data_IF_064737441163
#
_entry.id   IF_064737441163
#
_cell.length_a   1.000
_cell.length_b   1.000
_cell.length_c   1.000
_cell.angle_alpha   90.00
_cell.angle_beta   90.00
_cell.angle_gamma   90.00
#
_symmetry.space_group_name_H-M   'P 1'
#
loop_
_entity.id
_entity.type
_entity.pdbx_description
1 polymer ?
#
# COMPACT_ATOMS: atom_id res chain seq x y z
N UNK A 1 35.38 -7.20 -10.64
CA UNK A 1 35.13 -5.82 -11.67
C UNK A 1 34.04 -5.71 -11.17
N UNK A 2 33.69 -4.42 -10.61
CA UNK A 2 33.00 -3.75 -10.06
C UNK A 2 32.09 -3.48 -10.84
N UNK A 3 31.13 -3.65 -11.18
CA UNK A 3 29.88 -3.45 -12.05
C UNK A 3 29.30 -1.63 -11.35
N UNK A 4 29.69 -1.11 -11.03
CA UNK A 4 29.54 0.55 -10.64
C UNK A 4 29.01 1.42 -11.44
N UNK A 5 29.45 1.11 -12.84
CA UNK A 5 29.28 2.61 -14.28
C UNK A 5 27.91 2.75 -14.55
N UNK A 6 26.90 2.39 -13.86
CA UNK A 6 25.59 2.82 -14.67
C UNK A 6 24.30 2.55 -12.98
N UNK A 7 24.58 2.82 -12.11
CA UNK A 7 23.68 3.11 -11.03
C UNK A 7 22.97 4.14 -11.27
N UNK A 8 21.28 3.94 -11.54
CA UNK A 8 20.21 4.95 -11.69
C UNK A 8 19.73 5.58 -10.02
N UNK A 9 19.86 6.83 -9.70
CA UNK A 9 19.13 7.23 -8.52
C UNK A 9 17.67 7.03 -8.87
N UNK A 10 16.91 6.39 -8.33
CA UNK A 10 15.20 6.40 -8.75
C UNK A 10 14.52 7.58 -7.45
N UNK A 11 14.02 8.31 -8.55
CA UNK A 11 13.18 9.60 -7.92
C UNK A 11 11.44 8.73 -7.33
N UNK A 12 11.40 9.11 -6.20
CA UNK A 12 9.77 8.85 -5.78
C UNK A 12 9.82 8.38 -4.24
N UNK A 13 11.06 7.90 -3.47
CA UNK A 13 10.90 7.21 -2.44
C UNK A 13 10.78 8.68 -1.33
N UNK A 14 10.08 8.91 -0.11
CA UNK A 14 10.48 9.68 0.56
C UNK A 14 10.90 9.27 1.54
N UNK A 15 11.95 7.97 1.94
CA UNK A 15 12.41 7.09 3.36
C UNK A 15 13.27 6.53 2.85
N UNK A 16 13.65 6.57 1.55
CA UNK A 16 15.22 5.64 0.66
C UNK A 16 15.71 6.14 0.09
N UNK A 17 16.73 5.88 -0.38
CA UNK A 17 17.63 6.08 -1.45
C UNK A 17 17.81 4.95 -2.19
N UNK A 18 17.14 4.94 -3.28
CA UNK A 18 17.00 3.51 -4.05
C UNK A 18 17.59 3.74 -5.48
N UNK A 19 18.39 2.65 -5.77
CA UNK A 19 19.42 2.78 -7.11
C UNK A 19 19.08 1.91 -7.83
N UNK A 20 18.56 1.80 -9.28
CA UNK A 20 18.82 0.83 -10.15
C UNK A 20 19.79 0.55 -11.15
N UNK A 21 20.14 -0.39 -11.23
CA UNK A 21 21.53 -1.34 -11.78
C UNK A 21 20.62 -2.48 -12.64
N UNK A 22 20.34 -1.85 -13.96
CA UNK A 22 19.66 -3.37 -14.97
C UNK A 22 18.86 -3.21 -14.84
N UNK A 23 18.42 -4.92 -14.06
CA UNK A 23 17.25 -5.49 -13.81
C UNK A 23 17.03 -5.26 -12.14
N UNK A 24 17.88 -4.92 -11.24
CA UNK A 24 17.98 -4.60 -10.20
C UNK A 24 17.81 -3.92 -9.35
N UNK A 25 17.17 -3.36 -8.14
CA UNK A 25 17.69 -2.03 -7.61
C UNK A 25 18.52 -2.35 -5.85
N UNK A 26 19.08 -1.18 -5.80
CA UNK A 26 20.21 -1.25 -4.55
C UNK A 26 19.08 -0.48 -3.55
N UNK A 27 19.09 -0.81 -2.00
CA UNK A 27 18.26 -0.20 -0.82
C UNK A 27 19.22 -0.31 0.13
N UNK A 28 19.75 0.56 1.42
CA UNK A 28 20.18 0.71 2.59
C UNK A 28 19.24 -0.21 3.68
N UNK A 29 19.69 -1.16 3.80
CA UNK A 29 19.07 -2.32 5.02
C UNK A 29 18.82 -1.27 6.47
N UNK A 30 17.64 -1.64 6.55
CA UNK A 30 17.15 -0.87 7.64
C UNK A 30 17.19 -2.54 9.09
N UNK A 31 16.77 -2.07 9.48
CA UNK A 31 17.00 -2.97 11.51
C UNK A 31 16.12 -4.13 10.54
N UNK A 32 14.33 -4.05 9.96
CA UNK A 32 13.63 -4.46 9.57
C UNK A 32 13.91 -5.67 8.59
N UNK A 33 14.94 -4.70 7.66
CA UNK A 33 14.81 -5.72 6.15
C UNK A 33 14.95 -7.48 6.10
N UNK A 34 15.82 -8.04 7.18
CA UNK A 34 15.79 -9.70 7.31
C UNK A 34 14.21 -9.98 7.51
N UNK A 35 13.43 -9.51 7.68
CA UNK A 35 12.11 -10.28 8.17
C UNK A 35 11.50 -10.00 6.77
N UNK A 36 11.39 -8.82 6.24
CA UNK A 36 11.10 -8.55 5.01
C UNK A 36 12.10 -9.33 4.48
N UNK A 37 13.19 -9.75 4.27
CA UNK A 37 13.63 -10.89 2.82
C UNK A 37 13.25 -12.33 3.53
N UNK A 38 12.76 -12.64 4.03
CA UNK A 38 12.16 -13.73 4.91
C UNK A 38 10.67 -13.96 3.68
N UNK A 39 9.97 -12.38 4.15
CA UNK A 39 8.27 -12.92 3.71
C UNK A 39 8.48 -12.37 2.02
N UNK A 40 9.73 -12.08 1.67
CA UNK A 40 9.85 -11.95 0.06
C UNK A 40 10.33 -13.02 -0.25
N UNK A 41 11.11 -13.98 0.27
CA UNK A 41 11.92 -15.45 -0.13
C UNK A 41 10.47 -16.58 -0.21
N UNK A 42 9.70 -16.36 1.15
CA UNK A 42 8.16 -17.23 1.40
C UNK A 42 7.29 -16.85 0.04
N UNK A 43 6.99 -15.15 -0.18
CA UNK A 43 6.20 -15.41 -1.77
C UNK A 43 6.64 -15.46 -2.90
N UNK A 44 8.01 -15.72 -3.24
CA UNK A 44 9.06 -16.22 -4.03
C UNK A 44 8.45 -18.11 -3.98
N UNK A 45 8.73 -18.31 -3.32
CA UNK A 45 8.41 -19.95 -3.23
C UNK A 45 7.00 -20.09 -3.33
N UNK A 46 5.88 -19.63 -2.83
CA UNK A 46 4.38 -19.28 -2.95
C UNK A 46 4.49 -19.37 -4.59
N UNK A 47 4.96 -18.58 -5.35
CA UNK A 47 4.99 -18.47 -6.66
C UNK A 47 3.83 -17.07 -6.49
N UNK A 48 3.96 -16.26 -6.05
CA UNK A 48 3.55 -14.79 -5.71
C UNK A 48 4.41 -14.28 -6.63
N UNK A 49 3.85 -13.81 -7.66
CA UNK A 49 4.94 -13.26 -9.08
C UNK A 49 4.76 -11.73 -8.83
N UNK A 50 4.02 -11.09 -8.32
CA UNK A 50 3.76 -9.37 -8.22
C UNK A 50 5.00 -8.85 -7.27
N UNK A 51 5.49 -9.38 -6.12
CA UNK A 51 6.54 -9.10 -5.67
C UNK A 51 7.80 -8.87 -6.10
N UNK A 52 8.87 -8.08 -6.01
CA UNK A 52 9.93 -8.44 -5.94
C UNK A 52 10.77 -9.52 -5.42
N UNK A 53 11.69 -9.82 -6.19
CA UNK A 53 12.57 -10.87 -5.72
C UNK A 53 14.03 -10.34 -5.07
N UNK A 54 14.23 -10.78 -3.47
CA UNK A 54 14.99 -10.99 -2.23
C UNK A 54 16.45 -11.64 -3.21
N UNK A 55 17.50 -10.83 -3.98
CA UNK A 55 18.59 -11.65 -4.48
C UNK A 55 20.16 -11.63 -3.97
N UNK A 56 19.83 -10.71 -2.59
CA UNK A 56 21.06 -11.01 -1.64
C UNK A 56 21.40 -9.53 -1.02
N UNK A 57 22.89 -9.23 -0.51
CA UNK A 57 23.83 -8.33 -0.29
C UNK A 57 24.71 -7.78 -1.07
N UNK A 58 24.89 -6.50 -1.27
CA UNK A 58 25.84 -6.17 -2.31
C UNK A 58 26.94 -6.01 -1.11
N UNK A 59 28.68 -5.73 -2.10
CA UNK A 59 29.30 -5.74 -1.42
C UNK A 59 29.66 -3.93 -0.23
N UNK A 60 28.91 -3.12 -0.49
CA UNK A 60 28.47 -2.64 0.27
C UNK A 60 27.27 -2.14 1.47
N UNK A 61 26.80 -3.53 1.61
CA UNK A 61 26.02 -3.86 2.06
C UNK A 61 24.65 -3.36 2.29
N UNK A 62 24.38 -3.49 1.08
CA UNK A 62 22.64 -2.66 0.47
C UNK A 62 22.46 -4.09 -0.06
N UNK A 63 20.74 -3.92 0.19
CA UNK A 63 19.85 -5.38 -0.35
C UNK A 63 19.87 -5.16 -2.02
N UNK A 64 19.72 -6.11 -2.97
CA UNK A 64 19.21 -6.70 -4.13
C UNK A 64 18.17 -7.02 -3.80
N UNK A 65 17.42 -6.26 -4.57
CA UNK A 65 15.88 -6.67 -5.21
C UNK A 65 15.70 -7.09 -6.68
N UNK A 66 14.82 -7.14 -7.11
CA UNK A 66 14.77 -7.26 -8.80
C UNK A 66 13.68 -6.19 -8.79
N UNK A 67 14.54 -5.26 -9.87
CA UNK A 67 13.07 -3.92 -10.37
C UNK A 67 11.85 -5.01 -10.79
N UNK A 68 10.97 -4.05 -10.70
CA UNK A 68 9.73 -4.53 -11.34
C UNK A 68 9.41 -3.43 -12.38
N UNK A 69 9.58 -3.61 -13.60
CA UNK A 69 9.82 -2.48 -14.40
C UNK A 69 8.03 -1.98 -14.60
N UNK A 70 8.43 -0.30 -14.49
CA UNK A 70 6.61 -0.22 -14.84
C UNK A 70 7.05 1.42 -14.42
N UNK A 71 5.55 1.76 -14.49
CA UNK A 71 5.53 3.25 -13.58
C UNK A 71 4.39 2.70 -11.70
N UNK A 72 5.07 3.72 -11.14
CA UNK A 72 3.98 3.62 -9.84
C UNK A 72 3.04 4.41 -9.55
N UNK A 73 1.71 3.90 -8.91
CA UNK A 73 0.55 4.59 -9.09
C UNK A 73 0.72 6.15 -8.67
N UNK A 74 1.65 6.67 -8.87
CA UNK A 74 1.99 7.75 -7.45
C UNK A 74 0.74 9.17 -8.03
N UNK A 75 0.25 9.94 -7.09
CA UNK A 75 -0.92 10.85 -7.52
C UNK A 75 0.36 12.05 -8.27
N UNK A 76 -0.87 12.93 -9.23
CA UNK A 76 -1.62 12.80 -9.49
C UNK A 76 -2.12 10.93 -10.38
N UNK A 77 -3.14 10.64 -10.37
CA UNK A 77 -3.23 9.42 -11.09
C UNK A 77 -3.41 9.50 -12.24
N UNK A 78 -3.09 8.72 -13.58
CA UNK A 78 -3.57 8.21 -14.74
C UNK A 78 -4.87 7.84 -14.57
N UNK A 79 -5.84 8.59 -15.81
CA UNK A 79 -7.24 7.24 -15.95
C UNK A 79 -7.46 6.36 -15.24
N UNK A 80 -6.65 5.66 -16.72
CA UNK A 80 -6.82 4.14 -16.63
C UNK A 80 -6.15 3.81 -15.26
N UNK A 81 -5.70 4.20 -14.20
CA UNK A 81 -5.22 3.62 -12.88
C UNK A 81 -6.68 3.61 -11.82
N UNK A 82 -7.33 4.51 -12.87
CA UNK A 82 -8.82 4.66 -11.70
C UNK A 82 -9.98 3.83 -12.64
N UNK A 83 -9.90 3.01 -13.38
CA UNK A 83 -10.98 1.80 -13.98
C UNK A 83 -11.26 0.74 -13.45
N UNK A 84 -12.59 0.37 -13.42
CA UNK A 84 -13.11 -0.38 -12.65
C UNK A 84 -12.11 -2.13 -13.74
N UNK A 85 -11.39 -2.18 -14.68
CA UNK A 85 -10.67 -3.07 -14.60
C UNK A 85 -9.30 -3.31 -14.06
N UNK A 86 -8.73 -1.99 -13.93
CA UNK A 86 -7.81 -1.85 -12.65
C UNK A 86 -7.74 -2.16 -11.36
N UNK A 87 -9.16 -1.73 -11.00
CA UNK A 87 -9.80 -1.60 -9.75
C UNK A 87 -9.92 -3.37 -9.37
N UNK A 88 -10.46 -4.04 -10.44
CA UNK A 88 -10.67 -5.82 -10.17
C UNK A 88 -9.31 -6.42 -9.91
N UNK A 89 -8.16 -5.84 -10.89
CA UNK A 89 -6.91 -6.47 -10.91
C UNK A 89 -6.32 -6.14 -9.68
N UNK A 90 -6.22 -5.49 -8.73
CA UNK A 90 -5.71 -5.07 -7.12
C UNK A 90 -6.60 -5.78 -6.78
N UNK A 91 -7.73 -6.23 -6.64
CA UNK A 91 -8.85 -6.89 -5.92
C UNK A 91 -8.14 -8.37 -5.80
N UNK A 92 -7.93 -8.48 -7.26
CA UNK A 92 -7.17 -9.97 -7.59
C UNK A 92 -5.81 -10.23 -7.01
N UNK A 93 -5.03 -9.26 -6.88
CA UNK A 93 -3.62 -9.35 -6.40
C UNK A 93 -3.59 -9.13 -5.52
N UNK A 94 -4.18 -8.43 -4.17
CA UNK A 94 -4.66 -8.43 -2.78
C UNK A 94 -5.13 -9.85 -2.12
N UNK A 95 -5.91 -10.45 -2.99
CA UNK A 95 -6.21 -11.85 -2.65
C UNK A 95 -4.98 -12.52 -2.69
N UNK A 96 -4.37 -12.73 -3.95
CA UNK A 96 -2.93 -13.82 -4.21
C UNK A 96 -2.49 -13.30 -2.88
N UNK A 97 -2.54 -12.22 -2.44
CA UNK A 97 -0.92 -12.15 -1.54
C UNK A 97 -1.46 -12.50 -0.17
N UNK A 98 -2.55 -13.04 0.22
CA UNK A 98 -3.59 -12.98 1.42
C UNK A 98 -3.32 -14.73 1.04
N UNK A 99 -3.44 -15.51 -0.26
CA UNK A 99 -3.58 -16.22 0.11
C UNK A 99 -1.95 -17.30 0.10
N UNK A 100 -1.32 -16.34 -0.41
CA UNK A 100 0.68 -16.66 -0.44
C UNK A 100 0.80 -16.62 0.65
N UNK A 101 0.56 -15.52 2.15
CA UNK A 101 0.90 -15.53 2.97
C UNK A 101 0.18 -16.54 4.00
N UNK A 102 -0.79 -17.05 3.81
CA UNK A 102 -1.85 -17.98 4.79
C UNK A 102 -1.31 -18.64 5.96
N UNK A 103 -0.43 -19.16 5.32
CA UNK A 103 0.25 -20.18 6.31
C UNK A 103 2.13 -20.11 6.24
N UNK A 104 2.38 -18.11 6.20
CA UNK A 104 3.86 -17.79 6.43
C UNK A 104 3.48 -17.65 8.17
N UNK A 105 4.29 -18.27 8.95
CA UNK A 105 5.37 -18.43 10.26
C UNK A 105 5.53 -17.10 10.91
N UNK A 106 5.13 -16.01 11.23
CA UNK A 106 5.79 -14.84 12.37
C UNK A 106 5.81 -15.24 13.34
N UNK A 107 7.27 -14.60 13.98
CA UNK A 107 7.50 -14.27 15.43
C UNK A 107 7.36 -13.20 15.90
N UNK A 108 7.45 -12.94 17.19
CA UNK A 108 7.72 -11.55 17.88
C UNK A 108 8.27 -10.13 17.50
N UNK A 109 8.84 -10.45 16.37
CA UNK A 109 9.83 -9.32 15.44
C UNK A 109 9.33 -8.81 14.47
N UNK A 110 7.92 -9.34 14.36
CA UNK A 110 6.19 -8.66 13.52
C UNK A 110 5.77 -8.40 14.05
N UNK A 111 5.71 -6.90 14.17
CA UNK A 111 4.40 -6.03 14.89
C UNK A 111 3.74 -5.29 13.83
N UNK A 112 1.95 -5.50 14.59
CA UNK A 112 1.21 -4.87 14.22
C UNK A 112 1.63 -3.36 14.55
N UNK A 113 0.71 -2.35 12.98
CA UNK A 113 0.45 -0.92 12.91
C UNK A 113 -0.12 -0.59 14.43
N UNK A 114 0.01 0.88 14.83
CA UNK A 114 -1.15 1.26 15.65
C UNK A 114 -2.55 1.22 15.00
N UNK A 115 -3.00 0.47 16.33
CA UNK A 115 -5.02 -0.06 16.60
C UNK A 115 -5.40 -1.01 15.33
N UNK A 116 -3.85 -2.15 14.82
CA UNK A 116 -4.46 -3.11 14.05
C UNK A 116 -5.20 -4.24 14.85
N UNK A 117 -6.86 -4.67 15.45
CA UNK A 117 -7.18 -6.23 15.47
C UNK A 117 -6.29 -7.02 15.75
N UNK A 118 -6.42 -7.55 17.44
CA UNK A 118 -5.71 -8.65 17.44
C UNK A 118 -6.17 -10.12 16.94
N UNK A 119 -6.97 -9.92 16.02
CA UNK A 119 -7.41 -11.02 15.36
C UNK A 119 -6.46 -11.36 13.66
N UNK A 120 -5.35 -12.07 14.19
CA UNK A 120 -4.56 -12.19 13.46
C UNK A 120 -4.66 -13.24 12.53
N UNK A 121 -5.01 -13.23 10.97
CA UNK A 121 -5.42 -13.96 10.07
C UNK A 121 -4.15 -14.07 9.01
N UNK A 122 -3.49 -12.93 8.37
CA UNK A 122 -2.50 -13.23 7.66
C UNK A 122 -1.54 -12.53 8.40
N UNK A 123 -0.18 -12.39 7.16
CA UNK A 123 0.41 -10.83 7.33
C UNK A 123 0.44 -9.75 6.99
N UNK A 124 -0.43 -8.85 6.93
CA UNK A 124 -0.62 -7.63 6.12
C UNK A 124 0.33 -7.21 5.51
N UNK A 125 0.19 -6.89 4.46
CA UNK A 125 1.30 -5.42 3.50
C UNK A 125 1.44 -4.47 4.59
N UNK A 126 -0.06 -3.59 4.97
CA UNK A 126 -0.08 -3.06 5.73
C UNK A 126 0.15 -1.58 4.79
N UNK A 127 0.63 -1.38 3.53
CA UNK A 127 0.10 -0.60 2.82
C UNK A 127 -0.21 -1.27 1.48
N UNK A 128 -0.64 -1.26 0.96
CA UNK A 128 -0.96 -2.01 -0.06
C UNK A 128 -2.03 -0.79 -0.88
N UNK A 129 -1.30 -0.11 -1.29
CA UNK A 129 -2.16 1.13 -1.84
C UNK A 129 -1.67 1.49 -3.24
N UNK A 130 -2.30 2.14 -3.74
CA UNK A 130 -2.24 2.07 -5.17
C UNK A 130 -0.47 2.73 -5.27
N UNK A 131 -0.25 3.83 -4.98
CA UNK A 131 1.21 4.46 -5.11
C UNK A 131 2.19 3.14 -4.96
N UNK A 132 2.07 2.01 -4.07
CA UNK A 132 2.64 0.82 -4.46
C UNK A 132 2.77 -0.19 -5.33
N UNK A 133 1.78 -0.08 -6.16
CA UNK A 133 1.79 -0.51 -7.37
C UNK A 133 2.23 -0.08 -8.49
N UNK A 134 3.05 -1.06 -8.94
CA UNK A 134 3.72 -1.10 -10.52
C UNK A 134 2.52 -1.05 -11.54
N UNK A 135 2.58 -0.47 -12.38
CA UNK A 135 2.02 -0.75 -13.81
C UNK A 135 2.73 -0.31 -14.87
N UNK A 136 2.10 -1.68 -15.77
CA UNK A 136 2.71 -1.92 -17.44
C UNK A 136 1.71 -1.81 -18.21
N UNK A 137 1.80 -0.92 -19.17
CA UNK A 137 0.59 -1.30 -20.48
C UNK A 137 -0.84 -1.17 -19.87
N UNK A 138 -1.48 -0.38 -19.10
CA UNK A 138 -2.14 0.09 -18.28
C UNK A 138 -2.85 -0.96 -16.86
N UNK A 139 -2.00 -2.09 -16.87
CA UNK A 139 -2.41 -3.35 -15.74
C UNK A 139 -1.33 -3.05 -14.82
N UNK A 140 -2.03 -3.83 -13.32
CA UNK A 140 -0.70 -3.51 -12.60
C UNK A 140 -0.10 -4.80 -11.98
N UNK A 141 1.44 -4.99 -12.13
CA UNK A 141 1.84 -5.90 -12.68
C UNK A 141 2.56 -6.31 -11.01
N UNK A 142 2.57 -5.27 -10.46
CA UNK A 142 3.52 -5.75 -8.74
C UNK A 142 3.03 -4.97 -8.07
N UNK A 143 3.53 -4.82 -7.28
CA UNK A 143 3.41 -4.65 -5.54
C UNK A 143 4.53 -4.41 -4.85
N UNK A 144 5.17 -3.03 -4.37
CA UNK A 144 6.36 -2.92 -3.93
C UNK A 144 6.35 -2.33 -2.02
N UNK A 145 6.96 -2.08 -1.57
CA UNK A 145 7.40 -1.46 -0.16
C UNK A 145 6.85 -2.74 1.22
N UNK A 146 7.49 -3.61 1.23
CA UNK A 146 7.00 -4.24 2.33
C UNK A 146 7.41 -4.63 3.72
N UNK A 147 7.95 -3.17 3.90
CA UNK A 147 8.71 -2.66 5.10
C UNK A 147 7.92 -2.59 6.20
N UNK A 148 6.90 -1.98 6.22
CA UNK A 148 5.34 -1.83 7.17
C UNK A 148 4.59 -3.39 7.43
N UNK A 149 4.99 -4.15 6.67
CA UNK A 149 4.14 -5.18 6.85
C UNK A 149 4.24 -6.10 7.68
N UNK A 150 2.85 -6.75 8.67
CA UNK A 150 2.98 -6.85 9.80
C UNK A 150 1.25 -8.19 10.31
N UNK A 151 1.29 -8.85 11.33
CA UNK A 151 0.35 -9.84 11.58
C UNK A 151 -1.20 -8.56 11.38
N UNK A 152 -2.25 -9.12 10.97
CA UNK A 152 -3.70 -8.40 11.31
C UNK A 152 -4.40 -9.15 10.72
N UNK A 153 -5.84 -9.01 10.87
CA UNK A 153 -6.94 -9.38 9.66
C UNK A 153 -7.06 -8.92 8.85
N UNK A 154 -7.47 -9.64 7.51
CA UNK A 154 -7.77 -9.71 5.78
C UNK A 154 -8.32 -8.07 5.58
N UNK A 155 -9.43 -7.86 6.55
CA UNK A 155 -10.01 -6.83 5.99
C UNK A 155 -9.11 -5.39 6.67
N UNK A 156 -8.44 -5.41 7.24
CA UNK A 156 -7.29 -4.32 7.66
C UNK A 156 -6.58 -3.91 6.56
N UNK A 157 -5.91 -4.82 5.53
CA UNK A 157 -5.42 -4.47 4.51
C UNK A 157 -6.21 -3.94 3.65
N UNK A 158 -7.34 -4.89 3.24
CA UNK A 158 -8.94 -4.65 2.41
C UNK A 158 -9.52 -3.10 2.66
N UNK A 159 -9.31 -2.44 4.01
CA UNK A 159 -9.77 -1.19 4.47
C UNK A 159 -8.96 -0.06 3.71
N UNK A 160 -7.27 -0.49 3.71
CA UNK A 160 -6.56 0.83 2.97
C UNK A 160 -6.51 0.81 1.96
N UNK A 161 -6.71 -0.58 1.19
CA UNK A 161 -6.97 -0.83 -0.21
C UNK A 161 -7.73 0.01 -0.87
N UNK A 162 -9.04 -0.20 -0.24
CA UNK A 162 -10.28 0.29 -0.83
C UNK A 162 -10.15 1.68 -0.72
N UNK A 163 -9.39 2.85 0.45
CA UNK A 163 -9.45 4.02 0.91
C UNK A 163 -8.43 4.52 -0.53
N UNK A 164 -7.77 3.73 -1.29
CA UNK A 164 -6.26 4.05 -2.02
C UNK A 164 -6.94 4.16 -3.32
N UNK A 165 -8.01 3.22 -3.29
CA UNK A 165 -8.30 2.77 -4.75
C UNK A 165 -9.86 2.74 -5.18
N UNK A 166 -10.53 3.31 -4.31
CA UNK A 166 -11.81 3.86 -4.76
C UNK A 166 -11.82 5.46 -3.84
N UNK A 167 -12.35 6.21 -4.30
CA UNK A 167 -12.05 7.20 -3.89
C UNK A 167 -13.28 7.28 -2.44
N UNK A 168 -12.69 6.92 -1.73
CA UNK A 168 -13.23 7.15 -0.08
C UNK A 168 -12.96 8.55 0.46
N UNK A 169 -12.47 9.25 0.05
CA UNK A 169 -11.86 10.76 0.48
C UNK A 169 -12.99 11.99 -0.07
N UNK A 170 -12.43 13.07 1.18
CA UNK A 170 -13.19 14.23 0.29
C UNK A 170 -13.08 14.85 -0.60
N UNK A 171 -12.08 15.08 -1.56
CA UNK A 171 -11.30 14.91 -2.96
C UNK A 171 -10.66 13.51 -3.64
N UNK A 172 -10.58 13.97 -4.82
CA UNK A 172 -10.06 13.65 -5.30
C UNK A 172 -8.92 14.67 -6.30
N UNK A 173 -7.46 13.92 -7.11
CA UNK A 173 -7.23 15.04 -8.00
C UNK A 173 -7.43 14.24 -9.73
N UNK A 174 -7.81 14.93 -10.60
CA UNK A 174 -7.79 14.66 -11.71
C UNK A 174 -6.39 14.36 -12.11
N UNK A 175 -5.77 13.86 -13.57
CA UNK A 175 -4.73 13.86 -13.99
C UNK A 175 -4.11 14.87 -14.06
N UNK A 176 -4.64 16.03 -14.36
CA UNK A 176 -4.02 17.22 -14.67
C UNK A 176 -4.06 17.82 -13.10
N UNK A 177 -3.87 16.67 -12.11
CA UNK A 177 -3.97 17.57 -10.73
C UNK A 177 -4.52 18.56 -10.12
N UNK A 178 -6.10 18.51 -10.69
CA UNK A 178 -7.17 19.25 -10.61
C UNK A 178 -8.10 18.37 -9.22
N UNK A 179 -8.56 19.68 -8.20
CA UNK A 179 -8.84 19.25 -7.29
C UNK A 179 -10.28 18.84 -7.39
N UNK A 180 -10.95 17.88 -7.49
CA UNK A 180 -12.41 17.32 -7.45
C UNK A 180 -13.14 16.50 -6.57
N UNK A 181 -14.27 18.09 -5.96
CA UNK A 181 -14.86 17.78 -4.39
C UNK A 181 -15.64 16.12 -4.37
N UNK A 182 -16.00 15.72 -3.68
CA UNK A 182 -17.22 15.00 -3.25
C UNK A 182 -18.67 15.41 -3.46
N UNK A 183 -19.22 15.03 -4.78
CA UNK A 183 -20.75 15.39 -4.57
C UNK A 183 -21.91 13.79 -4.14
N UNK A 184 -22.44 13.86 -3.14
CA UNK A 184 -23.28 12.94 -2.66
C UNK A 184 -24.05 12.12 -4.22
N UNK A 185 -24.46 13.25 -4.97
CA UNK A 185 -25.37 12.95 -5.86
C UNK A 185 -24.86 12.57 -7.27
N UNK A 186 -23.31 12.72 -7.67
CA UNK A 186 -22.62 12.54 -8.40
C UNK A 186 -21.67 10.78 -8.08
N UNK A 187 -21.63 11.46 -7.14
CA UNK A 187 -20.15 9.74 -6.84
C UNK A 187 -20.81 9.08 -5.73
N UNK A 188 -21.83 9.02 -4.69
CA UNK A 188 -22.41 8.10 -3.88
C UNK A 188 -22.67 6.45 -4.48
N UNK A 189 -23.21 6.71 -5.53
CA UNK A 189 -24.02 5.58 -6.28
C UNK A 189 -22.59 4.87 -7.12
N UNK A 190 -21.51 5.59 -7.51
CA UNK A 190 -20.47 5.10 -8.15
C UNK A 190 -19.28 4.72 -6.93
N UNK A 191 -18.94 5.04 -5.95
CA UNK A 191 -18.32 4.56 -4.92
C UNK A 191 -19.03 3.84 -4.75
N UNK A 192 -20.63 3.39 -4.32
CA UNK A 192 -20.70 2.18 -3.29
C UNK A 192 -20.69 0.90 -4.97
N UNK A 193 -20.80 1.01 -6.17
CA UNK A 193 -20.71 0.17 -7.05
C UNK A 193 -19.07 -0.21 -6.98
N UNK A 194 -18.03 0.46 -6.90
CA UNK A 194 -16.77 0.27 -6.81
C UNK A 194 -16.00 -0.85 -5.91
N UNK A 195 -17.02 -0.25 -4.42
CA UNK A 195 -17.09 -1.07 -3.19
C UNK A 195 -17.06 -2.21 -3.48
N UNK A 196 -18.60 -2.93 -3.74
CA UNK A 196 -18.99 -3.74 -4.63
C UNK A 196 -17.77 -4.57 -5.60
N UNK A 197 -17.58 -3.98 -6.84
CA UNK A 197 -16.97 -4.59 -7.35
C UNK A 197 -15.58 -5.08 -6.69
N UNK A 198 -15.11 -4.59 -5.83
CA UNK A 198 -13.88 -4.89 -5.05
C UNK A 198 -13.90 -5.87 -4.44
N UNK A 199 -15.10 -6.25 -3.34
CA UNK A 199 -15.33 -7.26 -2.91
C UNK A 199 -15.45 -8.49 -3.22
N UNK A 200 -16.39 -8.52 -4.90
CA UNK A 200 -16.86 -9.83 -6.03
C UNK A 200 -15.51 -9.85 -6.72
N UNK A 201 -14.23 -9.28 -6.52
CA UNK A 201 -13.18 -9.25 -7.46
C UNK A 201 -12.62 -9.71 -6.88
N UNK A 202 -12.17 -9.59 -5.33
CA UNK A 202 -11.66 -10.14 -4.42
C UNK A 202 -11.72 -11.63 -4.22
N UNK A 203 -13.00 -12.03 -3.84
CA UNK A 203 -14.05 -13.10 -3.90
C UNK A 203 -14.23 -13.60 -2.39
N UNK A 204 -14.60 -12.43 -2.00
CA UNK A 204 -15.59 -12.30 -0.67
C UNK A 204 -16.86 -11.37 -0.42
N UNK A 205 -17.53 -11.58 0.24
CA UNK A 205 -19.08 -10.99 0.44
C UNK A 205 -18.31 -9.81 0.84
N UNK A 206 -19.63 -8.59 0.92
CA UNK A 206 -19.08 -7.83 1.67
C UNK A 206 -19.56 -7.22 3.18
N UNK A 207 -18.10 -7.03 3.99
CA UNK A 207 -18.15 -7.30 5.25
C UNK A 207 -19.10 -6.06 5.56
N UNK A 208 -20.13 -5.80 6.42
CA UNK A 208 -21.35 -4.82 6.72
C UNK A 208 -20.14 -3.69 7.66
N UNK A 209 -19.01 -4.20 8.34
CA UNK A 209 -18.08 -3.52 8.85
C UNK A 209 -17.42 -3.09 8.11
N UNK A 210 -16.74 -2.84 7.08
CA UNK A 210 -15.87 -2.55 6.44
C UNK A 210 -15.12 -1.04 6.59
N UNK A 211 -16.75 0.00 6.78
CA UNK A 211 -16.50 1.48 6.93
C UNK A 211 -15.79 1.71 7.87
N UNK A 212 -16.14 0.34 9.26
CA UNK A 212 -15.63 1.15 10.60
C UNK A 212 -14.18 -0.04 10.48
N UNK A 213 -13.71 -0.39 9.64
CA UNK A 213 -12.12 -1.09 9.21
C UNK A 213 -11.49 0.47 9.00
N UNK A 214 -11.95 0.58 7.68
CA UNK A 214 -11.52 1.82 6.79
C UNK A 214 -11.59 2.96 8.25
N UNK A 215 -11.91 3.23 8.87
CA UNK A 215 -12.16 4.63 9.92
C UNK A 215 -11.06 4.28 10.89
N UNK A 216 -10.87 2.99 11.47
CA UNK A 216 -9.67 2.65 12.18
C UNK A 216 -8.49 2.41 11.83
N UNK A 217 -8.43 2.03 10.46
CA UNK A 217 -7.10 1.84 9.75
C UNK A 217 -6.46 3.59 9.58
N UNK A 218 -7.52 4.13 9.07
CA UNK A 218 -6.87 5.81 9.43
C UNK A 218 -6.24 6.68 10.48
N UNK A 219 -7.39 5.85 11.86
CA UNK A 219 -7.17 6.33 12.84
C UNK A 219 -5.88 5.86 13.18
N UNK A 220 -5.47 4.83 13.26
CA UNK A 220 -4.25 3.87 13.09
C UNK A 220 -3.09 4.81 12.41
N UNK A 221 -3.02 5.21 11.17
CA UNK A 221 -2.22 5.75 10.19
C UNK A 221 -2.27 7.30 10.85
N UNK A 222 -2.75 8.00 11.70
CA UNK A 222 -2.54 9.06 12.22
C UNK A 222 -2.33 8.66 13.69
N UNK A 223 -2.44 7.81 14.14
CA UNK A 223 -1.59 7.33 15.85
C UNK A 223 -0.14 7.32 15.55
N UNK A 224 0.46 6.10 14.36
CA UNK A 224 1.24 6.29 14.08
C UNK A 224 2.15 7.35 13.81
N UNK A 225 2.39 8.31 12.49
CA UNK A 225 2.42 9.13 12.42
C UNK A 225 2.93 10.59 13.99
N UNK A 226 1.59 10.45 14.09
CA UNK A 226 2.38 10.85 15.47
C UNK A 226 2.55 10.76 16.46
N UNK A 227 3.19 9.88 16.95
CA UNK A 227 3.95 8.76 17.77
C UNK A 227 5.52 8.80 17.11
N UNK A 228 5.32 8.10 15.94
CA UNK A 228 7.16 8.35 15.01
C UNK A 228 7.42 9.67 15.17
N UNK A 229 6.86 10.09 14.94
CA UNK A 229 7.21 11.99 14.33
C UNK A 229 7.48 12.68 16.07
N UNK A 230 6.92 12.05 17.23
CA UNK A 230 7.20 12.93 18.24
C UNK A 230 8.56 11.67 18.83
N UNK A 231 8.31 10.51 18.66
CA UNK A 231 10.21 9.69 19.06
C UNK A 231 11.36 10.56 18.02
N UNK A 232 11.16 10.80 17.30
CA UNK A 232 12.45 11.88 16.23
C UNK A 232 12.67 11.39 15.03
N UNK A 233 11.58 10.55 14.62
CA UNK A 233 11.67 10.17 12.69
C UNK A 233 11.31 11.42 12.02
N UNK A 234 12.38 11.73 11.29
CA UNK A 234 12.18 12.84 10.37
C UNK A 234 11.36 12.62 8.97
N UNK A 235 11.13 11.36 8.54
CA UNK A 235 10.32 11.07 7.95
C UNK A 235 8.82 11.37 8.48
N UNK A 236 8.53 10.95 9.65
CA UNK A 236 7.00 10.86 10.04
C UNK A 236 6.83 12.51 10.15
N UNK A 237 7.62 13.26 11.19
CA UNK A 237 7.78 14.48 11.01
C UNK A 237 7.46 15.66 9.57
N UNK A 238 8.21 15.28 8.45
CA UNK A 238 7.81 15.65 7.18
C UNK A 238 6.13 15.68 6.43
N UNK A 239 6.37 14.26 6.96
CA UNK A 239 4.83 13.74 6.62
C UNK A 239 3.63 14.98 7.28
N UNK A 240 4.05 15.07 8.92
CA UNK A 240 3.29 16.36 9.34
C UNK A 240 3.26 18.07 8.63
N UNK A 241 4.40 18.09 8.50
CA UNK A 241 4.74 19.08 7.59
C UNK A 241 4.00 19.37 6.31
N UNK A 242 3.97 18.09 5.39
CA UNK A 242 3.46 17.98 4.48
C UNK A 242 1.62 18.32 4.35
N UNK A 243 1.33 18.41 5.52
CA UNK A 243 -0.17 18.33 5.92
C UNK A 243 -0.83 16.53 5.88
N UNK A 244 -0.08 15.97 5.60
CA UNK A 244 -0.98 14.83 5.20
C UNK A 244 -1.55 14.00 6.63
N UNK A 245 -0.91 14.60 8.18
CA UNK A 245 -1.88 14.10 8.99
C UNK A 245 -3.18 14.48 8.89
N UNK A 246 -3.28 15.77 8.89
CA UNK A 246 -4.56 16.70 8.46
C UNK A 246 -5.56 16.56 7.36
N UNK A 247 -4.58 16.00 6.54
CA UNK A 247 -5.72 15.38 5.38
C UNK A 247 -6.21 13.85 5.64
N UNK A 248 -5.50 12.85 6.59
CA UNK A 248 -5.83 11.82 7.36
C UNK A 248 -7.29 11.83 7.97
N UNK A 249 -7.10 13.24 8.98
CA UNK A 249 -8.15 13.66 10.12
C UNK A 249 -9.21 14.16 9.49
N UNK A 250 -9.30 15.09 8.27
CA UNK A 250 -10.38 15.44 7.56
C UNK A 250 -10.75 14.25 7.14
N UNK A 251 -10.40 12.98 6.43
CA UNK A 251 -11.13 12.16 5.68
C UNK A 251 -11.83 11.51 6.58
N UNK A 252 -11.35 10.90 7.85
CA UNK A 252 -11.94 10.55 8.90
C UNK A 252 -13.08 11.23 9.60
N UNK A 253 -13.02 12.31 9.45
CA UNK A 253 -14.26 13.62 9.60
C UNK A 253 -15.52 13.12 8.56
N UNK A 254 -15.19 13.13 7.02
CA UNK A 254 -15.75 12.73 6.04
C UNK A 254 -16.67 11.92 5.78
N UNK A 255 -15.84 10.56 6.27
CA UNK A 255 -16.27 9.21 5.89
C UNK A 255 -17.48 8.81 7.09
N UNK A 256 -17.07 9.34 8.31
CA UNK A 256 -17.95 9.32 9.34
C UNK A 256 -19.52 9.93 8.72
N UNK A 257 -19.68 10.90 8.05
CA UNK A 257 -20.38 11.87 7.82
C UNK A 257 -21.26 11.35 6.47
N UNK A 258 -20.49 11.04 5.46
CA UNK A 258 -21.14 10.68 4.10
C UNK A 258 -20.74 8.84 4.12
N UNK A 259 -20.19 8.08 4.69
CA UNK A 259 -20.20 6.83 4.56
C UNK A 259 -21.38 5.87 4.48
N UNK A 260 -22.16 6.57 5.00
CA UNK A 260 -23.04 5.73 5.04
C UNK A 260 -24.21 6.12 3.74
N UNK A 261 -23.66 6.70 2.83
CA UNK A 261 -24.15 6.75 1.57
C UNK A 261 -23.81 5.82 0.63
N UNK A 262 -22.62 4.88 0.75
CA UNK A 262 -21.62 4.02 -0.02
C UNK A 262 -22.44 2.45 0.47
N UNK A 263 -23.07 2.30 1.60
CA UNK A 263 -23.81 0.80 2.03
C UNK A 263 -24.76 0.60 1.29
#
# INVERSE_FOLDING_TARGET
>A
MSNDENEEMLTGGNVSNVYRSGDTVRRELKPDSPRVHKLLRHLENKGFSYAPKFLGIDEKGREILTFIEGEAGNYPLKEYMRSDDVLMEIAKMLRLYHDSVSDFSFDDSWQSIDNTPQQFEVLCHNDFAVYNIIFKHERPIGIIDFDVAGPGPKLWDIAYTLYTVVPLSRFNLSETGEKVNYDSLQHANRIKQRVRLFFESYGEEIEEDYLEMVLLRLEGLCKTITRKASEGDIAFQMMIDDGHLEHYQNDITFIREHGKEWM
#
